data_IF_370374166654
#
_entry.id   IF_370374166654
#
_cell.length_a   1.000
_cell.length_b   1.000
_cell.length_c   1.000
_cell.angle_alpha   90.00
_cell.angle_beta   90.00
_cell.angle_gamma   90.00
#
_symmetry.space_group_name_H-M   'P 1'
#
loop_
_entity.id
_entity.type
_entity.pdbx_description
1 polymer ?
#
# COMPACT_ATOMS: atom_id res chain seq x y z
N UNK A 1 -26.24 -11.31 20.81
CA UNK A 1 -26.96 -10.39 20.28
C UNK A 1 -25.77 -10.40 18.68
N UNK A 2 -24.63 -9.72 19.22
CA UNK A 2 -23.51 -10.00 18.00
C UNK A 2 -23.18 -11.25 17.45
N UNK A 3 -22.96 -12.09 18.45
CA UNK A 3 -21.99 -13.48 18.29
C UNK A 3 -23.39 -14.06 17.39
N UNK A 4 -24.61 -14.31 17.86
CA UNK A 4 -26.10 -14.59 17.73
C UNK A 4 -26.22 -14.54 16.66
N UNK A 5 -26.10 -13.43 16.01
CA UNK A 5 -26.47 -12.81 14.60
C UNK A 5 -25.53 -12.60 13.64
N UNK A 6 -23.80 -12.86 14.20
CA UNK A 6 -22.73 -12.90 13.53
C UNK A 6 -22.11 -14.95 12.85
N UNK A 7 -22.81 -15.51 14.21
CA UNK A 7 -22.49 -17.02 14.43
C UNK A 7 -20.47 -16.98 15.15
N UNK A 8 -20.09 -15.74 14.73
CA UNK A 8 -19.05 -15.31 15.48
C UNK A 8 -18.73 -15.84 16.93
N UNK A 9 -17.97 -16.89 17.46
CA UNK A 9 -17.59 -17.61 18.64
C UNK A 9 -16.06 -16.63 19.39
N UNK A 10 -15.55 -16.40 18.86
CA UNK A 10 -14.02 -15.91 19.23
C UNK A 10 -13.95 -14.82 19.07
N UNK A 11 -12.94 -14.28 19.43
CA UNK A 11 -12.70 -12.84 19.24
C UNK A 11 -11.98 -11.75 19.85
N UNK A 12 -11.28 -10.50 19.25
CA UNK A 12 -10.70 -9.46 20.25
C UNK A 12 -11.42 -8.38 20.25
N UNK A 13 -11.65 -8.02 21.41
CA UNK A 13 -12.37 -7.09 22.04
C UNK A 13 -11.01 -6.09 21.94
N UNK A 14 -11.17 -4.99 21.31
CA UNK A 14 -10.04 -3.97 21.21
C UNK A 14 -10.89 -2.55 21.41
N UNK A 15 -9.94 -1.78 22.73
CA UNK A 15 -10.19 -0.77 23.30
C UNK A 15 -9.25 0.50 23.23
N UNK A 16 -9.30 1.11 22.25
CA UNK A 16 -8.59 2.20 22.01
C UNK A 16 -9.11 3.36 23.09
N UNK A 17 -7.52 4.23 23.31
CA UNK A 17 -7.11 5.18 24.40
C UNK A 17 -7.47 5.02 25.73
N UNK A 18 -6.93 3.25 26.89
CA UNK A 18 -7.84 3.05 27.96
C UNK A 18 -7.13 4.01 28.87
N UNK A 19 -5.96 4.84 28.40
CA UNK A 19 -5.50 5.86 29.39
C UNK A 19 -5.97 6.87 29.63
N UNK A 20 -7.37 7.38 28.97
CA UNK A 20 -7.54 9.05 28.28
C UNK A 20 -9.06 8.80 29.83
N UNK A 21 -9.27 7.30 30.19
CA UNK A 21 -10.55 7.26 31.24
C UNK A 21 -10.61 7.99 32.51
N UNK A 22 -12.11 8.23 32.84
CA UNK A 22 -11.78 9.59 33.76
C UNK A 22 -11.87 8.36 34.73
N UNK A 23 -11.40 9.72 35.87
CA UNK A 23 -11.13 9.11 37.41
C UNK A 23 -11.81 8.30 38.26
N UNK A 24 -13.21 8.53 37.79
CA UNK A 24 -14.24 7.52 38.01
C UNK A 24 -14.29 6.41 37.56
N UNK A 25 -13.79 6.22 36.36
CA UNK A 25 -14.18 4.98 35.64
C UNK A 25 -13.05 3.89 35.38
N UNK A 26 -11.61 4.87 36.13
CA UNK A 26 -10.29 3.98 36.05
C UNK A 26 -10.77 2.62 36.67
N UNK A 27 -11.18 2.38 38.17
CA UNK A 27 -10.93 1.68 38.72
C UNK A 27 -12.08 0.18 38.20
N UNK A 28 -12.79 0.55 37.58
CA UNK A 28 -13.85 -0.06 36.70
C UNK A 28 -13.21 -0.80 35.10
N UNK A 29 -12.26 0.20 34.73
CA UNK A 29 -11.28 -0.42 33.68
C UNK A 29 -10.17 -1.38 33.96
N UNK A 30 -9.67 -1.17 35.00
CA UNK A 30 -8.44 -1.90 35.96
C UNK A 30 -9.39 -3.45 36.20
N UNK A 31 -10.26 -3.38 36.34
CA UNK A 31 -11.29 -4.69 36.86
C UNK A 31 -11.50 -5.45 35.76
N UNK A 32 -11.55 -4.59 34.90
CA UNK A 32 -12.08 -4.97 33.28
C UNK A 32 -10.97 -5.62 32.30
N UNK A 33 -10.22 -5.00 32.71
CA UNK A 33 -8.35 -5.38 32.09
C UNK A 33 -7.86 -6.80 32.74
N UNK A 34 -8.45 -6.82 33.80
CA UNK A 34 -7.90 -8.24 35.31
C UNK A 34 -9.16 -9.37 34.64
N UNK A 35 -10.12 -9.07 35.43
CA UNK A 35 -11.14 -9.92 35.61
C UNK A 35 -12.31 -10.40 34.29
N UNK A 36 -11.85 -9.89 33.25
CA UNK A 36 -12.94 -9.94 32.33
C UNK A 36 -14.30 -9.37 32.25
N UNK A 37 -14.86 -8.24 33.21
CA UNK A 37 -15.73 -8.44 33.57
C UNK A 37 -16.45 -6.44 33.88
N UNK A 38 -17.18 -5.91 33.47
CA UNK A 38 -17.30 -4.75 33.42
C UNK A 38 -18.79 -4.77 34.23
N UNK A 39 -18.84 -4.13 35.60
CA UNK A 39 -20.21 -4.19 36.27
C UNK A 39 -20.75 -5.93 36.81
N UNK A 40 -22.04 -6.21 36.29
CA UNK A 40 -22.22 -7.52 36.27
C UNK A 40 -21.76 -8.24 35.18
N UNK A 41 -21.43 -7.80 33.89
CA UNK A 41 -21.11 -8.61 33.16
C UNK A 41 -19.91 -8.99 32.18
N UNK A 42 -19.86 -10.50 31.79
CA UNK A 42 -18.82 -10.97 31.91
C UNK A 42 -18.16 -11.00 30.17
N UNK A 43 -16.87 -10.76 29.91
CA UNK A 43 -16.76 -10.95 28.38
C UNK A 43 -17.26 -11.82 28.08
N UNK A 44 -17.47 -12.66 26.99
CA UNK A 44 -17.66 -13.75 26.59
C UNK A 44 -16.59 -15.04 26.39
N UNK A 45 -16.82 -16.03 26.70
CA UNK A 45 -15.78 -16.94 26.34
C UNK A 45 -14.77 -17.20 25.16
N UNK A 46 -13.84 -17.44 24.83
CA UNK A 46 -13.21 -17.56 23.63
C UNK A 46 -12.97 -16.14 23.32
N UNK A 47 -13.17 -14.68 23.82
CA UNK A 47 -12.64 -13.35 23.85
C UNK A 47 -11.68 -12.63 24.07
N UNK A 48 -10.69 -11.90 23.60
CA UNK A 48 -9.51 -11.84 24.70
C UNK A 48 -9.38 -10.03 24.02
N UNK A 49 -8.89 -9.61 25.33
CA UNK A 49 -9.17 -8.23 25.57
C UNK A 49 -7.71 -7.26 25.14
N UNK A 50 -7.31 -6.52 23.95
CA UNK A 50 -6.22 -6.05 23.37
C UNK A 50 -6.96 -4.11 24.03
N UNK A 51 -5.90 -3.57 24.76
CA UNK A 51 -6.37 -2.24 24.76
C UNK A 51 -5.05 -1.34 24.27
N UNK A 52 -5.11 -0.23 23.59
CA UNK A 52 -4.41 1.01 23.42
C UNK A 52 -4.65 1.89 23.96
N UNK A 53 -3.30 2.88 24.14
CA UNK A 53 -3.42 3.84 25.12
C UNK A 53 -1.99 5.02 24.37
N UNK A 54 -2.53 6.22 23.86
CA UNK A 54 -1.42 6.73 24.10
C UNK A 54 -0.79 7.28 24.60
N UNK A 55 1.15 7.59 24.78
CA UNK A 55 2.25 8.06 25.50
C UNK A 55 1.35 9.47 25.87
N UNK A 56 1.95 9.46 27.47
CA UNK A 56 1.55 11.25 27.95
C UNK A 56 1.84 12.37 27.61
N UNK A 57 3.08 12.30 26.96
CA UNK A 57 3.63 13.75 25.79
C UNK A 57 2.15 14.06 24.69
N UNK A 58 1.55 12.91 24.62
CA UNK A 58 0.22 13.22 23.60
C UNK A 58 -0.89 13.94 23.82
N UNK A 59 -1.57 13.51 25.71
CA UNK A 59 -2.32 13.51 26.15
C UNK A 59 -2.34 13.95 27.30
N UNK A 60 -2.87 15.42 27.76
CA UNK A 60 -2.58 15.58 29.20
C UNK A 60 -3.91 15.38 30.03
N UNK A 61 -4.35 14.38 29.97
CA UNK A 61 -5.10 13.59 30.67
C UNK A 61 -5.24 12.27 30.77
N UNK A 62 -3.90 11.98 30.22
CA UNK A 62 -3.15 10.40 30.35
C UNK A 62 -2.62 10.16 31.30
N UNK A 63 -3.49 8.90 31.71
CA UNK A 63 -2.86 8.44 33.53
C UNK A 63 -1.81 6.93 32.99
N UNK A 64 -0.65 7.08 33.81
CA UNK A 64 -0.43 5.96 33.55
C UNK A 64 -0.50 4.60 34.73
N UNK A 65 -0.86 3.47 34.62
CA UNK A 65 -1.46 2.41 34.98
C UNK A 65 -0.03 2.04 35.65
N UNK A 66 -0.24 1.98 37.42
CA UNK A 66 0.33 1.29 38.43
C UNK A 66 1.03 0.22 38.08
N UNK A 67 2.09 -0.33 38.58
CA UNK A 67 3.29 -1.00 38.14
C UNK A 67 2.39 -3.01 38.55
N UNK A 68 1.27 -2.60 39.51
CA UNK A 68 0.67 -3.96 40.10
C UNK A 68 -0.26 -4.24 38.85
N UNK A 69 -0.97 -3.27 38.08
CA UNK A 69 -1.49 -3.58 37.24
C UNK A 69 -0.49 -4.13 35.57
N UNK A 70 -0.34 -3.40 35.42
CA UNK A 70 1.24 -3.54 34.03
C UNK A 70 1.61 -5.13 34.31
N UNK A 71 1.72 -5.42 35.53
CA UNK A 71 2.03 -6.62 36.36
C UNK A 71 1.22 -7.94 35.60
N UNK A 72 -0.04 -7.24 35.75
CA UNK A 72 -1.37 -8.43 34.99
C UNK A 72 -1.73 -8.62 33.72
N UNK A 73 -0.97 -7.27 32.92
CA UNK A 73 -1.08 -7.29 31.42
C UNK A 73 -0.12 -7.39 30.87
N UNK A 74 -0.18 -7.61 29.64
CA UNK A 74 0.96 -7.92 28.41
C UNK A 74 1.20 -6.61 28.05
N UNK A 75 2.08 -5.87 28.22
CA UNK A 75 2.91 -4.51 27.92
C UNK A 75 3.43 -4.27 26.36
N UNK A 76 3.05 -4.18 25.16
CA UNK A 76 4.18 -3.72 24.28
C UNK A 76 3.85 -2.56 23.99
N UNK A 77 5.14 -1.96 23.87
CA UNK A 77 5.69 -0.64 23.65
C UNK A 77 5.43 -0.36 21.60
N UNK A 78 4.87 0.34 21.07
CA UNK A 78 4.71 0.80 19.92
C UNK A 78 5.23 1.80 19.64
N UNK A 79 6.63 1.65 18.88
CA UNK A 79 6.89 3.48 18.61
C UNK A 79 6.80 3.52 17.01
N UNK A 80 7.14 4.69 16.20
CA UNK A 80 7.25 5.08 15.02
C UNK A 80 8.71 4.72 14.03
N UNK A 81 8.25 3.86 13.24
CA UNK A 81 9.48 3.46 12.10
C UNK A 81 8.88 3.86 10.91
N UNK A 82 9.75 4.49 10.76
CA UNK A 82 9.60 5.18 8.59
C UNK A 82 9.76 3.94 7.50
N UNK A 83 10.77 2.61 8.46
CA UNK A 83 10.92 1.65 7.44
C UNK A 83 9.24 0.78 7.08
N UNK A 84 8.58 0.36 8.19
CA UNK A 84 7.42 0.02 8.31
C UNK A 84 6.92 0.84 7.26
N UNK A 85 6.31 1.81 8.11
CA UNK A 85 5.78 2.45 7.89
C UNK A 85 5.25 3.28 6.20
N UNK A 86 7.07 3.36 5.67
CA UNK A 86 7.04 2.81 4.01
C UNK A 86 6.17 1.86 3.18
N UNK A 87 6.42 0.91 3.69
CA UNK A 87 6.07 -0.57 3.22
C UNK A 87 4.30 -0.77 3.39
N UNK A 88 3.76 0.03 4.17
CA UNK A 88 2.65 0.27 4.43
C UNK A 88 2.11 1.76 3.44
N UNK A 89 2.91 2.48 2.66
CA UNK A 89 2.72 3.86 2.28
C UNK A 89 2.52 3.30 1.20
N UNK A 90 3.71 2.17 0.36
CA UNK A 90 3.25 1.93 -1.07
C UNK A 90 2.33 0.74 -1.02
N UNK A 91 1.28 -0.22 0.11
CA UNK A 91 0.16 -0.83 0.18
C UNK A 91 -1.09 0.35 -0.23
N UNK A 92 -0.83 1.18 0.76
CA UNK A 92 -1.84 2.77 0.87
C UNK A 92 -1.73 3.26 -0.30
N UNK A 93 -1.07 3.25 -1.50
CA UNK A 93 -0.87 4.42 -2.52
C UNK A 93 -0.62 5.94 -2.32
N UNK A 94 0.05 6.35 -1.09
CA UNK A 94 0.75 7.33 -0.61
C UNK A 94 1.41 8.19 -1.67
N UNK A 95 1.01 9.52 -2.04
CA UNK A 95 1.63 10.13 -2.55
C UNK A 95 3.31 10.28 -2.79
N UNK A 96 3.62 10.12 -3.91
CA UNK A 96 5.16 9.63 -4.46
C UNK A 96 5.73 11.15 -3.64
N UNK A 97 5.74 11.99 -4.25
CA UNK A 97 6.35 13.35 -3.29
C UNK A 97 6.39 13.53 -1.99
N UNK A 98 5.62 12.81 -0.96
CA UNK A 98 5.49 12.45 0.32
C UNK A 98 6.74 11.34 0.50
N UNK A 99 6.49 10.47 -0.05
CA UNK A 99 7.59 9.27 0.09
C UNK A 99 8.74 9.93 -0.18
N UNK A 100 9.16 10.25 -1.48
CA UNK A 100 10.50 10.74 -2.03
C UNK A 100 11.01 12.18 -0.82
N UNK A 101 10.20 12.92 -0.40
CA UNK A 101 10.35 13.71 0.65
C UNK A 101 11.18 13.17 1.97
N UNK A 102 9.94 12.23 2.35
CA UNK A 102 10.41 11.51 4.05
C UNK A 102 11.83 10.63 3.90
N UNK A 103 12.17 10.35 2.85
CA UNK A 103 13.11 9.75 2.39
C UNK A 103 14.73 10.56 2.48
N UNK A 104 14.39 11.77 2.04
CA UNK A 104 15.48 12.97 2.07
C UNK A 104 15.47 13.26 3.79
N UNK A 105 14.12 13.51 4.15
CA UNK A 105 13.92 14.04 5.41
C UNK A 105 12.69 13.41 6.50
N UNK A 106 13.98 12.26 6.76
CA UNK A 106 13.18 11.65 7.44
C UNK A 106 13.11 11.91 8.70
N UNK A 107 13.46 12.83 9.79
CA UNK A 107 13.24 13.60 10.69
C UNK A 107 12.26 14.30 10.56
N UNK A 108 11.35 14.60 9.56
CA UNK A 108 10.10 15.14 9.73
C UNK A 108 9.26 14.08 9.40
N UNK A 109 9.34 12.97 9.47
CA UNK A 109 8.14 12.51 9.62
C UNK A 109 7.52 11.99 10.49
N UNK A 110 8.07 12.04 12.00
CA UNK A 110 7.43 11.64 12.70
C UNK A 110 8.21 13.38 13.62
N UNK A 111 7.47 13.92 14.59
CA UNK A 111 8.06 15.20 15.20
C UNK A 111 6.43 15.64 16.14
N UNK A 112 7.32 15.62 17.22
CA UNK A 112 6.47 15.76 18.01
C UNK A 112 7.38 17.45 19.29
N UNK A 113 6.75 18.71 19.74
CA UNK A 113 7.66 19.91 19.88
C UNK A 113 6.10 20.44 20.69
N UNK A 114 6.93 20.79 22.10
CA UNK A 114 5.99 21.30 22.99
C UNK A 114 6.56 22.63 23.04
N UNK A 115 6.43 23.75 22.86
CA UNK A 115 6.47 25.31 22.84
C UNK A 115 5.35 26.37 23.69
N UNK A 116 5.37 27.43 24.26
CA UNK A 116 5.04 27.94 24.74
C UNK A 116 3.44 28.89 24.33
N UNK A 117 3.46 28.65 22.82
CA UNK A 117 2.39 29.21 21.91
C UNK A 117 1.59 27.78 21.39
N UNK A 118 1.95 26.54 22.21
CA UNK A 118 1.43 25.44 21.76
C UNK A 118 2.32 24.23 21.11
N UNK A 119 1.58 22.99 20.62
CA UNK A 119 2.52 22.12 20.27
C UNK A 119 2.38 22.03 18.97
N UNK A 120 3.35 21.27 17.99
CA UNK A 120 3.98 21.29 17.20
C UNK A 120 3.99 20.14 16.47
N UNK A 121 3.35 19.43 15.69
CA UNK A 121 3.57 18.01 15.31
C UNK A 121 3.30 17.78 13.66
N UNK A 122 3.84 16.66 13.37
CA UNK A 122 3.88 15.90 12.18
C UNK A 122 4.04 14.42 12.59
N UNK A 123 2.85 13.56 12.23
CA UNK A 123 2.66 12.00 12.12
C UNK A 123 2.31 11.60 10.75
N UNK A 124 2.56 10.08 11.18
CA UNK A 124 2.37 9.55 9.65
C UNK A 124 1.01 9.42 9.20
N UNK A 125 -0.04 9.67 10.00
CA UNK A 125 -1.44 9.90 10.00
C UNK A 125 -1.53 11.15 8.94
N UNK A 126 -0.90 12.48 9.24
CA UNK A 126 -1.13 13.61 8.57
C UNK A 126 -0.22 13.40 7.69
N UNK A 127 0.28 12.37 7.46
CA UNK A 127 1.13 12.35 5.77
C UNK A 127 0.46 11.93 4.59
N UNK A 128 -0.16 10.76 5.56
CA UNK A 128 -1.33 10.03 4.46
C UNK A 128 -2.93 10.78 4.33
N UNK A 129 -3.05 11.67 5.25
CA UNK A 129 -4.05 12.73 4.88
C UNK A 129 -3.75 13.69 3.83
N UNK A 130 -2.74 14.42 4.01
CA UNK A 130 -2.27 15.12 3.01
C UNK A 130 -1.99 14.88 1.78
N UNK A 131 -1.75 13.21 1.48
CA UNK A 131 -1.74 12.55 0.37
C UNK A 131 -2.32 12.12 -0.66
N UNK A 132 -3.53 12.23 0.31
CA UNK A 132 -4.91 11.95 -0.21
C UNK A 132 -5.93 12.90 -1.23
N UNK A 133 -4.84 14.59 0.24
CA UNK A 133 -5.58 16.14 -0.81
C UNK A 133 -4.94 15.99 -2.00
N UNK A 134 -3.28 15.80 -2.00
CA UNK A 134 -2.55 16.04 -3.25
C UNK A 134 -3.01 15.23 -4.05
N UNK A 135 -3.35 14.01 -4.51
CA UNK A 135 -4.38 13.44 -5.17
C UNK A 135 -5.16 14.17 -5.90
N UNK A 136 -6.47 14.53 -4.58
CA UNK A 136 -7.94 15.30 -5.43
C UNK A 136 -7.23 16.69 -5.88
N UNK A 137 -6.01 17.49 -5.61
CA UNK A 137 -5.77 18.71 -6.24
C UNK A 137 -5.17 18.50 -7.70
N UNK A 138 -4.55 17.03 -7.83
CA UNK A 138 -3.98 17.08 -9.43
C UNK A 138 -4.69 16.87 -10.28
N UNK A 139 -6.22 15.82 -9.54
CA UNK A 139 -7.13 15.63 -10.47
C UNK A 139 -7.94 17.04 -10.72
N UNK A 140 -7.89 18.39 -9.75
CA UNK A 140 -8.63 19.64 -9.81
C UNK A 140 -7.98 20.73 -10.90
N UNK A 141 -6.46 20.00 -10.80
CA UNK A 141 -5.37 20.91 -11.64
C UNK A 141 -5.39 22.03 -10.46
N UNK A 142 -5.40 21.80 -9.31
CA UNK A 142 -5.25 22.53 -8.28
C UNK A 142 -3.56 22.79 -7.52
N UNK A 143 -2.75 23.59 -6.84
CA UNK A 143 -1.62 23.41 -6.20
C UNK A 143 -1.71 23.73 -4.68
N UNK A 144 -1.27 22.95 -3.54
CA UNK A 144 -1.54 23.14 -2.50
C UNK A 144 -0.31 24.18 -2.35
N UNK A 145 -0.42 24.95 -1.33
CA UNK A 145 -0.11 26.09 -0.75
C UNK A 145 0.67 25.57 0.35
N UNK A 146 1.56 26.81 1.27
CA UNK A 146 2.11 26.15 2.81
C UNK A 146 0.99 26.40 3.72
N UNK A 147 -0.30 26.89 3.62
CA UNK A 147 -1.29 27.24 4.52
C UNK A 147 -2.24 25.93 4.22
N UNK A 148 -1.96 25.59 3.16
CA UNK A 148 -3.00 23.70 3.05
C UNK A 148 -1.90 22.88 3.49
N UNK A 149 -0.97 22.61 3.21
CA UNK A 149 0.11 21.92 3.96
C UNK A 149 0.43 21.78 5.41
N UNK A 150 0.06 23.01 6.14
CA UNK A 150 0.30 23.33 7.64
C UNK A 150 -1.29 22.77 8.16
N UNK A 151 -2.14 22.44 8.02
CA UNK A 151 -3.47 22.03 8.12
C UNK A 151 -3.23 20.54 8.50
N UNK A 152 -2.31 19.65 7.63
CA UNK A 152 -2.32 18.33 7.89
C UNK A 152 -1.02 18.11 8.66
N UNK A 153 0.29 19.13 8.86
CA UNK A 153 1.24 18.82 8.93
C UNK A 153 1.30 19.62 9.76
N UNK A 154 0.97 19.78 11.06
CA UNK A 154 0.93 20.84 12.29
C UNK A 154 2.55 21.37 12.70
N UNK A 155 3.56 20.87 12.32
CA UNK A 155 5.12 21.25 12.21
C UNK A 155 5.34 21.81 11.10
N UNK A 156 5.16 23.69 11.96
CA UNK A 156 5.41 24.58 10.83
C UNK A 156 6.48 24.66 9.52
N UNK A 157 8.17 24.52 10.43
CA UNK A 157 9.26 23.89 9.47
C UNK A 157 9.12 22.89 8.44
N UNK A 158 8.75 21.84 8.78
CA UNK A 158 8.36 20.32 8.16
C UNK A 158 7.40 20.87 7.16
N UNK A 159 5.86 21.50 7.63
CA UNK A 159 5.16 21.46 6.45
C UNK A 159 5.49 22.99 5.04
N UNK A 160 6.95 23.78 5.90
CA UNK A 160 7.10 24.85 5.21
C UNK A 160 8.45 24.10 3.87
N UNK A 161 9.12 22.91 4.19
CA UNK A 161 9.98 22.52 3.78
C UNK A 161 9.17 21.80 2.80
N UNK A 162 8.49 20.67 3.01
CA UNK A 162 7.64 19.83 2.40
C UNK A 162 7.08 20.76 1.06
N UNK A 163 6.38 21.84 1.44
CA UNK A 163 5.75 22.70 0.70
C UNK A 163 6.51 23.41 -0.88
N UNK A 164 7.71 23.92 -0.75
CA UNK A 164 9.07 24.22 -1.28
C UNK A 164 9.40 22.71 -2.18
N UNK A 165 9.34 21.43 -1.40
CA UNK A 165 9.93 20.61 -1.45
C UNK A 165 9.05 20.05 -2.99
N UNK A 166 7.56 20.33 -2.57
CA UNK A 166 6.69 19.57 -4.21
C UNK A 166 6.79 21.00 -5.13
N UNK A 167 6.77 22.36 -4.93
CA UNK A 167 7.17 23.15 -6.14
C UNK A 167 8.04 22.39 -6.97
N UNK A 168 9.39 22.03 -6.07
CA UNK A 168 10.43 21.17 -7.05
C UNK A 168 10.40 20.13 -7.67
N UNK A 169 9.47 19.51 -6.61
CA UNK A 169 9.49 17.96 -7.30
C UNK A 169 8.51 18.01 -8.58
N UNK A 170 7.74 18.89 -8.89
CA UNK A 170 6.92 18.74 -10.17
C UNK A 170 7.44 19.77 -11.15
N UNK A 171 8.58 20.58 -10.72
CA UNK A 171 9.43 21.03 -11.27
C UNK A 171 10.46 19.78 -11.93
N UNK A 172 11.35 19.16 -11.47
CA UNK A 172 11.75 18.36 -11.85
C UNK A 172 11.13 17.04 -12.81
N UNK A 173 9.96 16.55 -12.17
CA UNK A 173 8.95 15.84 -13.36
C UNK A 173 8.90 16.43 -15.01
N UNK A 174 8.70 17.59 -14.56
CA UNK A 174 8.89 18.75 -16.20
C UNK A 174 10.65 18.56 -16.77
N UNK A 175 11.61 19.32 -16.05
CA UNK A 175 13.06 19.15 -16.69
C UNK A 175 13.76 18.37 -17.00
N UNK A 176 13.30 16.88 -16.27
CA UNK A 176 13.93 15.44 -16.36
C UNK A 176 12.87 14.71 -17.10
N UNK A 177 12.13 15.17 -17.85
CA UNK A 177 11.04 14.67 -18.95
C UNK A 177 10.55 12.98 -18.33
N UNK A 178 9.90 13.19 -17.03
CA UNK A 178 10.12 11.40 -16.74
C UNK A 178 9.20 10.58 -17.93
N UNK A 179 8.23 11.11 -17.82
CA UNK A 179 7.57 10.41 -18.86
C UNK A 179 8.16 10.18 -20.17
N UNK A 180 8.77 10.94 -20.80
CA UNK A 180 9.93 10.71 -21.73
C UNK A 180 10.68 9.29 -21.55
N UNK A 181 11.22 9.93 -20.66
CA UNK A 181 12.49 8.06 -20.34
C UNK A 181 11.60 7.03 -19.80
N UNK A 182 10.26 7.25 -19.08
CA UNK A 182 9.88 5.60 -19.04
C UNK A 182 9.22 5.37 -20.66
N UNK A 183 9.18 6.59 -21.43
CA UNK A 183 8.90 5.80 -22.72
C UNK A 183 10.08 5.46 -23.91
N UNK A 184 11.10 5.67 -23.49
CA UNK A 184 12.70 4.93 -24.12
C UNK A 184 13.33 6.13 -24.37
N UNK A 185 12.72 7.43 -24.01
CA UNK A 185 13.59 8.80 -24.77
C UNK A 185 14.09 9.28 -24.18
N UNK A 186 15.62 9.46 -24.10
CA UNK A 186 16.56 10.05 -23.17
C UNK A 186 17.23 11.30 -24.06
N UNK A 187 16.78 12.21 -23.45
CA UNK A 187 17.38 13.80 -24.05
C UNK A 187 18.73 14.22 -23.44
N UNK A 188 19.84 14.52 -24.43
CA UNK A 188 21.21 14.38 -23.27
C UNK A 188 21.15 15.00 -22.37
N UNK A 189 20.35 16.15 -22.69
CA UNK A 189 20.40 17.73 -21.66
C UNK A 189 19.44 16.92 -20.27
N UNK A 190 18.45 16.21 -20.40
CA UNK A 190 18.09 15.76 -19.17
C UNK A 190 18.96 14.69 -18.48
N UNK A 191 20.41 13.98 -19.27
CA UNK A 191 21.13 13.04 -18.17
C UNK A 191 22.32 13.80 -17.94
N UNK A 192 22.77 14.65 -18.94
CA UNK A 192 23.60 15.45 -18.25
C UNK A 192 23.79 16.43 -17.22
N UNK A 193 22.18 16.98 -17.07
CA UNK A 193 21.87 17.85 -16.10
C UNK A 193 21.41 16.77 -14.59
N UNK A 194 21.03 15.77 -14.98
CA UNK A 194 20.60 15.06 -13.55
C UNK A 194 22.26 14.40 -12.98
N UNK A 195 23.20 14.12 -13.85
CA UNK A 195 24.62 13.85 -13.47
C UNK A 195 25.33 15.45 -13.16
N UNK A 196 24.83 16.45 -13.19
CA UNK A 196 25.50 17.42 -12.27
C UNK A 196 24.57 17.91 -11.33
N UNK A 197 22.96 17.30 -10.68
CA UNK A 197 22.76 17.85 -9.77
C UNK A 197 23.11 17.42 -8.52
N UNK A 198 22.45 18.02 -7.16
CA UNK A 198 23.06 17.71 -6.28
C UNK A 198 21.97 16.37 -5.74
N UNK A 199 22.73 15.82 -4.40
CA UNK A 199 22.23 14.02 -4.45
C UNK A 199 20.71 14.16 -3.99
N UNK A 200 20.55 15.57 -3.73
CA UNK A 200 19.03 15.60 -2.84
C UNK A 200 18.36 15.72 -4.33
N UNK A 201 18.66 16.51 -5.45
CA UNK A 201 17.88 16.55 -6.45
C UNK A 201 17.94 15.11 -7.44
N UNK A 202 18.75 14.71 -7.52
CA UNK A 202 18.97 12.91 -7.66
C UNK A 202 18.19 11.87 -7.24
N UNK A 203 18.35 12.17 -5.63
CA UNK A 203 17.24 11.45 -5.06
C UNK A 203 15.67 11.47 -5.39
N UNK A 204 15.69 12.68 -5.28
CA UNK A 204 13.97 13.58 -5.56
C UNK A 204 13.74 13.01 -7.12
N UNK A 205 14.62 12.92 -8.68
CA UNK A 205 14.10 12.30 -9.45
C UNK A 205 14.20 11.05 -9.66
N UNK A 206 14.83 9.88 -8.64
CA UNK A 206 14.44 9.00 -8.39
C UNK A 206 13.23 8.10 -7.66
N UNK A 207 12.81 9.28 -7.08
CA UNK A 207 11.89 9.35 -6.35
C UNK A 207 10.13 9.52 -7.22
N UNK A 208 10.32 10.06 -7.91
CA UNK A 208 9.57 10.39 -9.25
C UNK A 208 9.18 8.94 -9.83
N UNK A 209 10.58 8.30 -10.65
CA UNK A 209 10.83 7.14 -11.31
C UNK A 209 10.00 6.05 -10.45
N UNK A 210 9.96 6.40 -9.15
CA UNK A 210 9.74 5.07 -8.18
C UNK A 210 7.87 5.33 -7.79
N UNK A 211 7.35 5.90 -8.17
CA UNK A 211 6.20 6.40 -7.83
C UNK A 211 5.68 6.26 -8.92
N UNK A 212 6.12 6.22 -10.58
CA UNK A 212 5.51 6.04 -11.67
C UNK A 212 5.42 4.82 -12.27
N UNK A 213 6.56 3.95 -11.58
CA UNK A 213 7.06 2.63 -11.47
C UNK A 213 5.62 2.25 -11.07
N UNK A 214 5.99 2.31 -9.33
CA UNK A 214 5.00 1.97 -8.20
C UNK A 214 3.18 2.17 -8.75
N UNK A 215 2.92 2.87 -9.31
CA UNK A 215 1.62 3.48 -9.97
C UNK A 215 1.59 2.12 -11.50
N UNK A 216 2.16 1.65 -11.77
CA UNK A 216 2.39 0.76 -13.13
C UNK A 216 2.43 -0.74 -11.80
N UNK A 217 3.07 -0.66 -11.67
CA UNK A 217 2.90 -2.63 -11.18
C UNK A 217 1.98 -2.28 -10.02
N UNK A 218 1.35 -1.67 -9.73
CA UNK A 218 0.38 -1.73 -8.91
C UNK A 218 -1.43 -2.16 -9.79
N UNK A 219 -1.02 -0.75 -10.85
CA UNK A 219 -1.95 -1.77 -12.12
C UNK A 219 -2.26 -3.04 -12.62
N UNK A 220 -0.66 -3.23 -12.79
CA UNK A 220 -0.53 -4.96 -12.92
C UNK A 220 -1.40 -5.83 -12.17
N UNK A 221 -0.88 -5.34 -10.74
CA UNK A 221 -1.27 -6.36 -9.57
C UNK A 221 -2.95 -6.25 -9.49
N UNK A 222 -3.92 -5.70 -9.90
CA UNK A 222 -5.24 -5.29 -9.98
C UNK A 222 -5.81 -5.85 -10.73
N UNK A 223 -5.10 -5.80 -11.98
CA UNK A 223 -5.36 -6.85 -13.23
C UNK A 223 -5.15 -7.95 -13.22
N UNK A 224 -3.96 -8.47 -12.66
CA UNK A 224 -3.38 -9.89 -12.48
C UNK A 224 -4.72 -10.42 -11.75
N UNK A 225 -4.69 -10.30 -10.48
CA UNK A 225 -6.02 -10.55 -9.30
C UNK A 225 -7.01 -10.57 -9.93
N UNK A 226 -7.68 -10.01 -10.84
CA UNK A 226 -8.94 -9.74 -11.54
C UNK A 226 -9.17 -10.94 -12.56
N UNK A 227 -8.38 -10.90 -13.70
CA UNK A 227 -7.59 -11.83 -14.63
C UNK A 227 -7.86 -13.34 -13.87
N UNK A 228 -7.23 -13.59 -12.72
CA UNK A 228 -7.29 -14.61 -12.32
C UNK A 228 -7.92 -15.17 -11.49
N UNK A 229 -8.84 -14.28 -11.10
CA UNK A 229 -9.90 -14.91 -10.22
C UNK A 229 -11.14 -15.17 -11.15
N UNK A 230 -11.48 -13.89 -12.44
CA UNK A 230 -11.96 -14.11 -13.35
C UNK A 230 -11.77 -15.64 -14.17
N UNK A 231 -10.60 -16.33 -14.43
CA UNK A 231 -10.28 -17.37 -15.06
C UNK A 231 -10.74 -18.66 -14.27
N UNK A 232 -10.57 -18.48 -12.49
CA UNK A 232 -10.98 -19.56 -11.76
C UNK A 232 -12.62 -19.87 -11.31
N UNK A 233 -13.36 -18.66 -12.04
CA UNK A 233 -14.87 -18.88 -11.96
C UNK A 233 -15.36 -18.79 -13.48
N UNK A 234 -14.41 -18.58 -14.50
CA UNK A 234 -14.85 -19.49 -15.89
C UNK A 234 -14.74 -20.93 -16.26
N UNK A 235 -13.26 -21.37 -15.35
CA UNK A 235 -13.04 -22.97 -15.46
C UNK A 235 -14.29 -23.72 -14.46
N UNK A 236 -14.79 -23.36 -13.19
CA UNK A 236 -16.32 -23.69 -12.84
C UNK A 236 -17.29 -23.52 -13.40
N UNK A 237 -17.59 -22.60 -14.15
CA UNK A 237 -18.65 -22.57 -15.20
C UNK A 237 -18.61 -23.49 -16.05
N UNK A 238 -17.46 -23.67 -17.16
CA UNK A 238 -17.09 -24.82 -17.85
C UNK A 238 -17.48 -25.85 -16.98
N UNK A 239 -16.89 -26.15 -16.31
CA UNK A 239 -17.76 -27.91 -15.37
C UNK A 239 -19.03 -27.80 -15.43
N UNK A 240 -19.73 -27.12 -14.81
CA UNK A 240 -21.18 -26.90 -14.84
C UNK A 240 -22.12 -26.93 -16.06
N UNK A 241 -21.37 -26.44 -17.08
CA UNK A 241 -22.28 -26.56 -18.32
C UNK A 241 -22.27 -28.16 -18.67
N UNK A 242 -21.90 -28.56 -18.39
CA UNK A 242 -21.82 -30.23 -18.83
C UNK A 242 -23.46 -30.85 -18.16
N UNK A 243 -23.74 -30.36 -16.82
CA UNK A 243 -25.00 -30.82 -16.46
C UNK A 243 -26.01 -29.51 -16.53
N UNK A 244 -26.00 -28.38 -16.73
CA UNK A 244 -26.86 -27.58 -17.06
C UNK A 244 -27.86 -27.32 -17.52
N UNK A 245 -28.95 -26.75 -17.65
CA UNK A 245 -30.07 -27.20 -18.57
C UNK A 245 -29.87 -25.43 -19.46
N UNK A 246 -29.12 -24.52 -18.72
CA UNK A 246 -29.43 -22.99 -19.16
C UNK A 246 -27.64 -22.59 -18.96
N UNK A 247 -27.11 -22.20 -19.87
CA UNK A 247 -25.56 -21.65 -19.89
C UNK A 247 -25.50 -20.66 -18.91
N UNK A 248 -26.39 -19.60 -19.21
CA UNK A 248 -26.79 -18.59 -18.36
C UNK A 248 -26.92 -18.64 -17.02
N UNK A 249 -28.04 -19.48 -16.92
CA UNK A 249 -28.90 -19.73 -15.32
C UNK A 249 -27.20 -20.23 -14.49
N UNK A 250 -26.25 -21.02 -15.31
CA UNK A 250 -25.48 -21.85 -14.84
C UNK A 250 -24.43 -21.25 -14.21
N UNK A 251 -24.56 -19.83 -14.81
CA UNK A 251 -23.33 -18.46 -14.64
C UNK A 251 -23.80 -17.43 -13.29
N UNK A 252 -25.18 -17.52 -13.98
CA UNK A 252 -25.94 -16.51 -12.68
C UNK A 252 -25.78 -17.17 -11.26
N UNK A 253 -26.12 -18.61 -11.33
CA UNK A 253 -25.82 -19.18 -10.16
C UNK A 253 -24.38 -18.89 -9.54
N UNK A 254 -23.28 -18.48 -10.04
CA UNK A 254 -21.81 -18.70 -9.40
C UNK A 254 -22.08 -16.83 -9.29
N UNK A 255 -22.94 -16.12 -10.26
CA UNK A 255 -22.59 -14.53 -9.91
C UNK A 255 -22.85 -14.61 -7.97
N UNK A 256 -24.48 -15.04 -7.86
CA UNK A 256 -25.43 -14.75 -7.22
C UNK A 256 -24.28 -15.25 -5.35
N UNK A 257 -24.03 -16.46 -5.57
CA UNK A 257 -23.06 -17.20 -4.49
C UNK A 257 -21.91 -16.50 -4.17
N UNK A 258 -21.47 -15.54 -5.24
CA UNK A 258 -20.06 -14.42 -4.86
C UNK A 258 -20.88 -12.93 -4.54
N UNK A 259 -22.24 -12.62 -4.31
CA UNK A 259 -22.61 -11.37 -4.29
C UNK A 259 -23.15 -11.87 -3.14
N UNK A 260 -23.21 -12.74 -2.54
CA UNK A 260 -23.67 -13.36 -1.19
C UNK A 260 -22.51 -13.35 0.04
N UNK A 261 -21.10 -13.86 -0.77
CA UNK A 261 -20.16 -13.64 0.25
C UNK A 261 -19.44 -12.84 0.00
N UNK A 262 -19.76 -11.64 -0.76
CA UNK A 262 -19.26 -10.36 -0.77
C UNK A 262 -20.51 -9.50 0.42
N UNK A 263 -21.31 -9.67 0.47
CA UNK A 263 -22.63 -9.11 1.42
C UNK A 263 -21.95 -10.07 3.03
N UNK A 264 -21.85 -10.64 3.26
CA UNK A 264 -21.40 -11.66 4.19
C UNK A 264 -20.40 -10.73 4.63
N UNK A 265 -19.27 -10.79 4.32
CA UNK A 265 -17.95 -9.91 4.20
C UNK A 265 -17.95 -8.50 4.78
N UNK A 266 -18.92 -7.50 3.84
CA UNK A 266 -19.07 -6.42 4.03
C UNK A 266 -20.08 -6.08 5.32
N UNK A 267 -21.29 -7.18 5.74
CA UNK A 267 -21.59 -7.07 7.14
C UNK A 267 -21.05 -7.67 8.07
N UNK A 268 -19.41 -8.13 7.98
CA UNK A 268 -18.70 -8.43 8.96
C UNK A 268 -17.86 -8.03 9.01
N UNK A 269 -17.48 -6.49 8.02
CA UNK A 269 -16.36 -5.56 8.16
C UNK A 269 -14.93 -6.36 7.97
N UNK A 270 -14.95 -7.15 7.26
CA UNK A 270 -13.93 -7.76 6.88
C UNK A 270 -13.16 -7.82 5.37
N UNK A 271 -13.61 -6.36 4.56
CA UNK A 271 -12.70 -6.44 3.55
C UNK A 271 -12.51 -4.78 3.73
N UNK A 272 -10.88 -4.59 2.57
CA UNK A 272 -10.58 -3.74 2.58
C UNK A 272 -11.30 -2.78 1.45
N UNK A 273 -11.57 -1.57 1.50
CA UNK A 273 -11.77 -0.61 0.13
C UNK A 273 -11.47 -1.26 -1.20
N UNK A 274 -9.72 -1.80 -1.67
CA UNK A 274 -9.67 -2.39 -2.26
C UNK A 274 -9.89 -3.82 -2.94
N UNK A 275 -10.00 -4.49 -2.05
CA UNK A 275 -10.69 -5.41 -2.11
C UNK A 275 -12.44 -5.65 -2.53
N UNK A 276 -13.10 -4.86 -2.10
CA UNK A 276 -14.48 -4.34 -2.05
C UNK A 276 -14.83 -4.28 -4.23
N UNK A 277 -13.87 -3.18 -4.35
CA UNK A 277 -13.71 -2.52 -5.64
C UNK A 277 -13.55 -3.91 -6.47
N UNK A 278 -12.81 -4.93 -6.43
CA UNK A 278 -11.84 -5.54 -7.45
C UNK A 278 -13.14 -6.22 -7.70
N UNK A 279 -13.67 -7.14 -6.36
CA UNK A 279 -14.63 -7.78 -6.49
C UNK A 279 -15.87 -7.65 -7.14
N UNK A 280 -16.40 -6.14 -6.84
CA UNK A 280 -17.26 -5.47 -7.68
C UNK A 280 -17.13 -5.45 -9.27
N UNK A 281 -16.15 -5.41 -9.26
CA UNK A 281 -15.69 -5.20 -10.89
C UNK A 281 -15.65 -6.51 -11.16
N UNK A 282 -15.11 -7.76 -10.83
CA UNK A 282 -15.45 -9.11 -10.97
C UNK A 282 -17.12 -9.39 -11.61
N UNK A 283 -17.58 -8.86 -10.51
CA UNK A 283 -19.26 -9.35 -10.98
C UNK A 283 -19.66 -8.49 -11.60
N UNK A 284 -19.11 -7.07 -11.92
CA UNK A 284 -19.76 -6.39 -13.14
C UNK A 284 -19.14 -7.22 -14.44
N UNK A 285 -17.94 -7.41 -15.10
CA UNK A 285 -17.51 -8.61 -15.78
C UNK A 285 -18.37 -9.42 -16.20
N UNK A 286 -18.36 -10.29 -14.82
CA UNK A 286 -19.19 -12.00 -14.76
C UNK A 286 -20.79 -11.66 -15.72
N UNK A 287 -21.71 -10.26 -14.86
CA UNK A 287 -22.28 -9.90 -15.73
C UNK A 287 -22.58 -10.23 -16.86
N UNK A 288 -21.60 -9.07 -17.77
CA UNK A 288 -21.77 -8.77 -19.22
C UNK A 288 -21.55 -10.59 -19.76
N UNK A 289 -20.43 -11.02 -18.97
CA UNK A 289 -20.69 -12.46 -20.11
C UNK A 289 -21.73 -13.24 -19.60
N UNK A 290 -22.49 -13.28 -18.38
CA UNK A 290 -23.95 -14.20 -18.26
C UNK A 290 -24.66 -13.24 -19.26
N UNK A 291 -24.78 -12.08 -19.86
CA UNK A 291 -25.85 -11.55 -20.92
C UNK A 291 -25.16 -11.92 -22.24
N UNK A 292 -23.77 -12.05 -22.40
CA UNK A 292 -23.69 -13.00 -23.92
C UNK A 292 -23.98 -14.32 -23.73
N UNK A 293 -23.69 -14.74 -22.50
CA UNK A 293 -24.47 -16.37 -22.59
C UNK A 293 -25.88 -16.51 -22.61
N UNK A 294 -26.46 -15.59 -22.56
CA UNK A 294 -27.94 -15.14 -22.72
C UNK A 294 -28.65 -15.08 -23.95
N UNK A 295 -27.92 -14.08 -24.39
CA UNK A 295 -28.29 -14.22 -26.11
C UNK A 295 -27.52 -15.26 -26.87
N UNK A 296 -26.55 -15.65 -26.58
CA UNK A 296 -26.31 -16.70 -27.51
C UNK A 296 -27.30 -18.24 -27.25
N UNK A 297 -27.92 -17.78 -26.08
CA UNK A 297 -28.94 -19.28 -26.00
C UNK A 297 -30.29 -18.74 -26.48
N UNK A 298 -30.46 -17.55 -26.86
CA UNK A 298 -31.80 -16.78 -27.26
C UNK A 298 -31.78 -17.50 -28.71
N UNK A 299 -30.34 -16.71 -29.33
CA UNK A 299 -30.09 -17.19 -30.63
C UNK A 299 -29.80 -18.61 -31.59
N UNK A 300 -30.02 -19.84 -29.96
CA UNK A 300 -30.42 -21.18 -30.12
C UNK A 300 -29.29 -21.90 -30.39
N UNK A 301 -27.54 -21.10 -30.13
CA UNK A 301 -26.48 -21.68 -30.13
C UNK A 301 -25.76 -22.71 -29.10
N UNK A 302 -24.83 -23.23 -29.49
CA UNK A 302 -24.93 -24.25 -28.76
C UNK A 302 -23.96 -24.12 -27.35
N UNK A 303 -23.95 -24.88 -26.22
CA UNK A 303 -23.33 -24.51 -25.08
C UNK A 303 -21.58 -24.27 -25.03
N UNK A 304 -20.78 -25.21 -25.92
CA UNK A 304 -19.85 -25.05 -26.64
C UNK A 304 -19.30 -23.56 -27.55
N UNK A 305 -20.43 -23.31 -28.09
CA UNK A 305 -20.21 -22.02 -28.69
C UNK A 305 -20.59 -20.92 -27.28
N UNK A 306 -21.72 -20.55 -26.65
CA UNK A 306 -21.85 -19.85 -25.73
C UNK A 306 -20.49 -19.89 -24.96
N UNK A 307 -19.90 -20.93 -24.64
CA UNK A 307 -18.07 -20.40 -23.85
C UNK A 307 -17.98 -20.15 -24.52
N UNK A 308 -17.66 -20.36 -26.03
CA UNK A 308 -16.42 -19.51 -26.56
C UNK A 308 -16.84 -18.50 -27.19
N UNK A 309 -17.49 -17.50 -26.85
CA UNK A 309 -17.81 -16.51 -26.73
C UNK A 309 -17.69 -15.74 -25.88
N UNK A 310 -18.03 -16.53 -24.20
CA UNK A 310 -17.60 -15.90 -23.54
C UNK A 310 -16.17 -15.72 -22.85
N UNK A 311 -15.44 -16.81 -23.32
CA UNK A 311 -14.10 -17.14 -23.33
C UNK A 311 -12.92 -15.86 -24.67
N UNK A 312 -13.75 -15.83 -25.45
CA UNK A 312 -13.38 -14.06 -26.24
C UNK A 312 -13.30 -13.44 -25.27
N UNK A 313 -14.52 -12.94 -24.68
CA UNK A 313 -14.67 -11.77 -24.38
C UNK A 313 -13.77 -11.64 -22.58
N UNK A 314 -13.25 -12.75 -22.43
CA UNK A 314 -12.44 -13.21 -21.35
C UNK A 314 -11.11 -12.65 -22.04
N UNK A 315 -10.93 -12.97 -23.19
CA UNK A 315 -9.40 -12.86 -23.68
C UNK A 315 -9.12 -11.84 -24.00
N UNK A 316 -10.06 -10.57 -24.24
CA UNK A 316 -9.59 -9.57 -24.08
C UNK A 316 -9.10 -8.83 -22.92
N UNK A 317 -9.35 -9.38 -21.33
CA UNK A 317 -8.73 -8.75 -20.30
C UNK A 317 -7.59 -9.38 -19.95
N UNK A 318 -7.39 -10.51 -20.85
CA UNK A 318 -6.16 -11.45 -20.53
C UNK A 318 -5.08 -10.57 -21.54
N UNK A 319 -5.38 -10.44 -22.12
CA UNK A 319 -4.76 -9.44 -23.52
C UNK A 319 -4.19 -7.60 -22.78
N UNK A 320 -4.96 -7.64 -22.18
CA UNK A 320 -5.32 -5.86 -21.69
C UNK A 320 -4.09 -6.23 -20.53
N UNK A 321 -4.14 -7.36 -19.91
CA UNK A 321 -2.94 -8.09 -19.01
C UNK A 321 -1.76 -8.16 -19.28
N UNK A 322 -1.24 -9.04 -20.83
CA UNK A 322 -0.25 -8.52 -21.30
C UNK A 322 0.12 -7.62 -21.66
N UNK A 323 -0.31 -6.73 -22.17
CA UNK A 323 -0.01 -5.19 -22.48
C UNK A 323 0.53 -4.93 -21.43
N UNK A 324 0.30 -4.21 -19.89
CA UNK A 324 0.38 -4.08 -19.11
C UNK A 324 1.53 -4.80 -18.37
N UNK A 325 2.11 -5.63 -19.14
CA UNK A 325 2.99 -6.89 -18.26
C UNK A 325 4.40 -6.26 -19.03
N UNK A 326 4.26 -6.04 -20.38
CA UNK A 326 5.11 -5.47 -21.71
C UNK A 326 5.13 -3.80 -21.43
N UNK A 327 4.11 -3.13 -20.90
CA UNK A 327 4.48 -1.63 -21.02
C UNK A 327 4.90 -1.33 -19.28
N UNK A 328 4.84 -2.32 -18.42
CA UNK A 328 5.78 -2.01 -17.03
C UNK A 328 7.03 -2.08 -17.20
N UNK A 329 7.27 -2.91 -17.92
CA UNK A 329 8.69 -3.64 -18.38
C UNK A 329 9.48 -3.09 -19.21
N UNK A 330 9.10 -2.09 -19.89
CA UNK A 330 9.60 -1.80 -20.87
C UNK A 330 9.97 -0.27 -19.94
N UNK A 331 9.02 -0.10 -19.32
CA UNK A 331 9.54 1.26 -18.46
C UNK A 331 10.21 0.94 -17.25
N UNK A 332 10.04 -0.20 -16.61
CA UNK A 332 11.34 -0.58 -15.74
C UNK A 332 12.31 -0.84 -16.36
N UNK A 333 12.63 -1.34 -17.27
CA UNK A 333 13.99 -1.42 -18.41
C UNK A 333 14.59 0.28 -18.68
N UNK A 334 13.57 1.03 -18.87
CA UNK A 334 14.19 2.08 -19.76
C UNK A 334 14.61 2.58 -18.35
N UNK A 335 13.78 2.73 -17.28
CA UNK A 335 14.33 3.62 -15.92
C UNK A 335 15.72 3.11 -15.34
N UNK A 336 15.91 1.72 -15.75
CA UNK A 336 16.94 1.12 -15.40
C UNK A 336 18.65 1.60 -16.56
N UNK A 337 18.39 2.30 -17.45
CA UNK A 337 19.19 2.52 -18.75
C UNK A 337 19.15 4.19 -18.62
N UNK A 338 18.07 4.48 -18.18
CA UNK A 338 18.83 6.02 -18.01
C UNK A 338 19.37 6.60 -16.69
N UNK A 339 19.08 5.73 -15.57
CA UNK A 339 19.49 5.74 -14.17
C UNK A 339 21.34 5.62 -14.61
N UNK A 340 21.48 4.29 -15.11
CA UNK A 340 22.68 4.14 -15.36
C UNK A 340 23.47 4.90 -16.71
N UNK A 341 23.04 5.41 -17.74
CA UNK A 341 23.23 6.70 -18.02
C UNK A 341 23.58 7.93 -17.46
N UNK A 342 22.72 8.24 -16.08
CA UNK A 342 22.86 9.46 -15.53
C UNK A 342 24.01 9.13 -14.33
N UNK A 343 24.24 8.05 -13.89
CA UNK A 343 25.09 7.81 -12.49
C UNK A 343 25.74 6.77 -12.92
N UNK A 344 25.70 5.82 -14.13
CA UNK A 344 26.90 4.63 -14.05
C UNK A 344 26.60 3.75 -12.38
N UNK A 345 27.41 3.41 -11.62
CA UNK A 345 27.32 2.37 -10.47
C UNK A 345 27.24 3.28 -9.50
N UNK A 346 26.51 4.52 -9.19
CA UNK A 346 26.05 5.28 -8.32
C UNK A 346 25.51 5.18 -7.81
N UNK A 347 25.50 5.14 -5.93
CA UNK A 347 24.39 4.76 -4.65
C UNK A 347 22.74 5.22 -5.07
N UNK A 348 22.54 5.82 -6.22
CA UNK A 348 21.26 6.29 -6.54
C UNK A 348 20.75 4.91 -6.93
N UNK A 349 21.55 4.18 -7.76
CA UNK A 349 21.05 2.40 -8.07
C UNK A 349 20.77 1.58 -7.40
N UNK A 350 21.80 1.80 -5.98
CA UNK A 350 21.47 1.02 -5.09
C UNK A 350 20.20 1.77 -3.99
N UNK A 351 19.96 2.99 -3.76
CA UNK A 351 18.80 3.33 -3.40
C UNK A 351 17.44 2.79 -4.22
N UNK A 352 17.37 3.23 -5.51
CA UNK A 352 16.47 2.33 -6.49
C UNK A 352 16.07 1.26 -6.32
N UNK A 353 16.95 0.17 -6.30
CA UNK A 353 16.54 -1.38 -6.14
C UNK A 353 16.31 -1.49 -4.91
N UNK A 354 16.96 -1.50 -4.01
CA UNK A 354 15.99 -1.19 -2.37
C UNK A 354 14.81 -0.82 -2.22
N UNK A 355 14.61 0.47 -2.92
CA UNK A 355 12.60 0.74 -3.51
C UNK A 355 12.43 0.00 -4.07
N UNK A 356 12.97 -0.92 -4.87
CA UNK A 356 11.87 -1.77 -5.58
C UNK A 356 12.24 -2.84 -4.37
N UNK A 357 13.02 -2.86 -3.80
CA UNK A 357 12.74 -4.39 -2.76
C UNK A 357 11.72 -4.10 -1.66
N UNK A 358 11.49 -2.51 -1.46
CA UNK A 358 11.05 -2.21 -0.26
C UNK A 358 8.92 -2.29 -0.85
N UNK A 359 8.69 -1.53 -2.22
CA UNK A 359 7.24 -1.93 -3.06
C UNK A 359 7.08 -3.32 -2.95
N UNK A 360 5.92 -3.61 -2.29
CA UNK A 360 5.49 -5.09 -2.63
C UNK A 360 5.48 -5.10 -4.20
N UNK A 361 4.05 -4.34 -4.80
CA UNK A 361 3.95 -4.72 -5.91
C UNK A 361 5.24 -4.84 -6.55
N UNK A 362 6.69 -3.93 -6.82
CA UNK A 362 7.19 -4.32 -7.53
C UNK A 362 8.14 -5.75 -7.50
N UNK A 363 8.31 -5.96 -6.28
CA UNK A 363 8.58 -6.99 -5.99
C UNK A 363 7.70 -8.20 -6.44
N UNK A 364 6.60 -8.22 -6.66
CA UNK A 364 5.73 -9.04 -7.27
C UNK A 364 6.19 -9.22 -8.37
N UNK A 365 5.56 -8.20 -9.02
CA UNK A 365 5.65 -7.69 -10.62
C UNK A 365 7.32 -8.42 -11.29
N UNK A 366 8.22 -8.26 -10.53
CA UNK A 366 9.47 -8.36 -10.92
C UNK A 366 9.76 -9.63 -10.86
N UNK A 367 9.28 -10.76 -9.46
CA UNK A 367 9.30 -12.00 -9.36
C UNK A 367 8.75 -12.65 -10.46
N UNK A 368 7.55 -12.51 -10.68
CA UNK A 368 7.25 -13.29 -11.97
C UNK A 368 7.17 -12.80 -13.46
N UNK A 369 7.90 -11.60 -13.43
CA UNK A 369 7.72 -11.28 -15.21
C UNK A 369 9.08 -11.52 -15.73
N UNK A 370 10.41 -10.88 -14.02
CA UNK A 370 11.60 -10.66 -14.47
C UNK A 370 12.07 -9.40 -15.12
N UNK A 371 13.14 -9.10 -14.54
CA UNK A 371 13.75 -7.96 -15.20
C UNK A 371 15.67 -8.46 -14.44
N UNK A 372 15.95 -8.14 -16.15
CA UNK A 372 17.73 -8.57 -15.96
C UNK A 372 18.11 -7.02 -15.14
N UNK A 373 18.21 -5.91 -15.69
CA UNK A 373 18.60 -5.34 -14.84
C UNK A 373 18.61 -5.28 -13.25
N UNK A 374 17.01 -5.02 -13.10
CA UNK A 374 17.40 -5.53 -11.55
C UNK A 374 17.93 -6.66 -10.74
N UNK A 375 18.10 -7.50 -11.57
CA UNK A 375 18.97 -8.93 -11.10
C UNK A 375 20.12 -8.40 -10.94
N UNK A 376 21.14 -7.69 -11.90
CA UNK A 376 22.81 -7.42 -12.41
C UNK A 376 22.64 -6.41 -11.17
N UNK A 377 22.05 -5.87 -10.82
CA UNK A 377 21.98 -4.71 -9.61
C UNK A 377 21.90 -5.09 -8.31
N UNK A 378 20.51 -5.99 -7.94
CA UNK A 378 20.77 -6.34 -7.20
C UNK A 378 20.91 -7.78 -6.66
N UNK A 379 22.17 -8.48 -7.32
CA UNK A 379 23.52 -8.76 -7.26
C UNK A 379 24.55 -8.80 -6.92
N UNK A 380 24.64 -7.28 -7.59
CA UNK A 380 26.05 -6.63 -6.74
C UNK A 380 25.36 -5.92 -5.43
N UNK A 381 24.40 -5.32 -5.54
CA UNK A 381 23.96 -5.24 -3.94
C UNK A 381 24.43 -6.11 -2.73
N UNK A 382 24.02 -7.44 -2.73
CA UNK A 382 24.33 -8.27 -1.92
C UNK A 382 26.05 -8.53 -1.92
N UNK A 383 26.62 -8.70 -3.05
CA UNK A 383 28.24 -8.63 -2.86
C UNK A 383 28.87 -7.87 -2.16
N UNK A 384 28.66 -6.06 -2.34
CA UNK A 384 28.86 -5.14 -1.34
C UNK A 384 28.61 -5.32 -0.11
N UNK A 385 27.80 -5.96 0.15
CA UNK A 385 27.07 -6.36 1.78
C UNK A 385 27.61 -7.14 2.46
N UNK A 386 27.93 -8.16 1.93
CA UNK A 386 29.07 -9.48 2.40
C UNK A 386 30.57 -9.17 2.35
N UNK A 387 30.56 -8.36 1.77
CA UNK A 387 32.19 -7.80 1.44
C UNK A 387 31.95 -6.70 2.77
N UNK A 388 31.48 -5.65 3.10
CA UNK A 388 31.11 -4.93 3.97
C UNK A 388 31.24 -5.55 5.60
N UNK A 389 29.94 -6.90 5.37
CA UNK A 389 30.11 -7.61 7.17
C UNK A 389 31.43 -8.39 6.90
N UNK A 390 32.12 -8.75 6.05
CA UNK A 390 33.69 -9.25 6.01
C UNK A 390 34.42 -8.34 7.23
N UNK A 391 34.84 -6.98 6.12
CA UNK A 391 35.60 -6.02 6.25
C UNK A 391 35.16 -5.17 8.37
N UNK A 392 34.09 -5.29 8.22
CA UNK A 392 33.70 -5.06 9.54
C UNK A 392 33.57 -6.08 11.10
N UNK A 393 33.80 -7.38 10.44
CA UNK A 393 34.18 -8.20 10.85
C UNK A 393 36.05 -8.57 11.57
N UNK A 394 36.65 -8.35 10.50
CA UNK A 394 38.51 -8.29 10.56
C UNK A 394 38.40 -7.06 11.18
N UNK A 395 37.74 -5.75 11.05
CA UNK A 395 38.41 -4.24 11.89
C UNK A 395 38.24 -4.55 13.43
N UNK A 396 36.91 -5.25 13.86
CA UNK A 396 36.58 -5.43 14.76
C UNK A 396 37.37 -6.68 15.70
N UNK A 397 38.17 -7.84 15.00
CA UNK A 397 38.91 -8.47 15.31
C UNK A 397 40.55 -7.79 15.23
N UNK A 398 40.43 -6.62 15.10
CA UNK A 398 42.06 -5.84 15.10
C UNK A 398 41.87 -4.99 15.98
N UNK A 399 40.85 -4.31 16.16
CA UNK A 399 40.39 -3.98 17.84
C UNK A 399 40.41 -5.24 19.11
N UNK A 400 40.25 -6.27 18.90
CA UNK A 400 40.25 -7.41 20.04
C UNK A 400 42.11 -7.75 20.23
N UNK A 401 42.77 -7.37 18.96
CA UNK A 401 43.97 -8.06 19.24
C UNK A 401 44.76 -7.05 20.02
#
# INVERSE_FOLDING_TARGET
DKMEATGIREGILFIDEINCVSETLAPAMLQFLQCKTFGNQQVPSGWIIVAAGNPPEYNKSVRDFDVVTLDRVKKIDVGEDFGVWKEYAYEAGIHPAVLSYLDIRRENFYRMETSIDGRMFATPRGWEELSQLLYVYEKLGKRPDREVVCQYIQHWKGAKDFANYLELFEKYQTDYQVDQVLAGHFEKFAVEKLRLASMDERFAVVGLFMGKLGERCRAYHEKDLLVTELFEVLKEWKKALESAEHPWQALEDRIFMREKDLEEKKKADLLTREEEHLKQEILKLLGIYRDLAKEGEARGEGKEEIFQKVKEAFQDQAGEREELIKDTGEKLQNTFDFLELAFAEGQELVVFVTELNTNPYSMEFISENGCDSYYKYNKKLLFDQEQREILEELENIEEEL
#
